data_IF_612242778948
#
_entry.id   IF_612242778948
#
_cell.length_a   1.000
_cell.length_b   1.000
_cell.length_c   1.000
_cell.angle_alpha   90.00
_cell.angle_beta   90.00
_cell.angle_gamma   90.00
#
_symmetry.space_group_name_H-M   'P 1'
#
loop_
_entity.id
_entity.type
_entity.pdbx_description
1 polymer ?
#
# COMPACT_ATOMS: atom_id res chain seq x y z
N UNK A 1 -5.58 5.66 20.01
CA UNK A 1 -5.13 4.40 18.86
C UNK A 1 -4.66 5.90 17.85
N UNK A 2 -3.26 5.43 16.93
CA UNK A 2 -2.84 6.87 16.63
C UNK A 2 -3.14 6.25 15.54
N UNK A 3 -4.42 6.68 14.72
CA UNK A 3 -4.77 6.22 13.22
C UNK A 3 -3.71 6.67 12.13
N UNK A 4 -3.28 5.84 11.40
CA UNK A 4 -2.00 6.42 10.08
C UNK A 4 -3.19 7.06 9.03
N UNK A 5 -3.00 7.93 8.52
CA UNK A 5 -2.41 8.96 7.23
C UNK A 5 -2.65 7.93 5.91
N UNK A 6 -2.97 8.38 4.75
CA UNK A 6 -2.40 7.73 3.69
C UNK A 6 -0.72 8.39 3.65
N UNK A 7 -0.27 8.77 3.44
CA UNK A 7 1.01 9.48 3.67
C UNK A 7 1.63 8.52 4.58
N UNK A 8 1.32 7.95 6.07
CA UNK A 8 1.71 7.06 6.68
C UNK A 8 1.53 5.39 6.10
N UNK A 9 1.11 5.18 5.54
CA UNK A 9 0.95 4.25 4.85
C UNK A 9 1.23 3.87 3.74
N UNK A 10 1.26 4.89 2.92
CA UNK A 10 2.07 4.73 2.03
C UNK A 10 3.97 4.38 2.06
N UNK A 11 4.53 5.04 3.13
CA UNK A 11 5.52 5.33 3.85
C UNK A 11 5.86 3.56 4.17
N UNK A 12 4.89 2.97 4.69
CA UNK A 12 4.61 2.09 5.41
C UNK A 12 5.10 0.66 4.33
N UNK A 13 4.27 1.04 3.50
CA UNK A 13 4.73 0.05 2.43
C UNK A 13 5.65 -0.09 1.56
N UNK A 14 6.43 1.28 1.24
CA UNK A 14 8.02 1.60 1.28
C UNK A 14 8.80 0.93 1.62
N UNK A 15 8.38 1.08 3.02
CA UNK A 15 9.57 0.25 4.05
C UNK A 15 9.81 -0.98 4.26
N UNK A 16 8.20 -1.54 4.56
CA UNK A 16 8.11 -3.04 4.63
C UNK A 16 8.33 -4.59 3.45
N UNK A 17 7.76 -3.86 2.17
CA UNK A 17 7.65 -4.72 0.87
C UNK A 17 9.17 -5.41 0.41
N UNK A 18 9.77 -6.45 0.45
CA UNK A 18 10.52 -7.69 0.39
C UNK A 18 9.60 -8.09 -0.73
N UNK A 19 10.73 -9.17 -1.34
CA UNK A 19 10.31 -10.38 -2.40
C UNK A 19 9.13 -11.30 -1.58
N UNK A 20 8.29 -11.69 -2.27
CA UNK A 20 7.04 -13.01 -1.66
C UNK A 20 6.03 -11.73 -0.23
N UNK A 21 6.17 -10.34 -0.47
CA UNK A 21 5.36 -9.68 0.65
C UNK A 21 3.77 -9.87 -0.13
N UNK A 22 3.25 -10.05 0.64
CA UNK A 22 1.29 -10.02 0.53
C UNK A 22 1.23 -8.67 1.12
N UNK A 23 0.29 -7.70 0.23
CA UNK A 23 0.25 -6.39 0.76
C UNK A 23 -1.76 -6.09 0.18
N UNK A 24 -2.12 -5.54 1.84
CA UNK A 24 -3.63 -5.71 1.87
C UNK A 24 -4.15 -4.49 2.10
N UNK A 25 -4.89 -3.99 1.11
CA UNK A 25 -5.75 -2.95 1.22
C UNK A 25 -7.35 -3.60 1.71
N UNK A 26 -7.95 -2.58 2.77
CA UNK A 26 -9.51 -2.88 2.80
C UNK A 26 -10.04 -1.37 2.38
N UNK A 27 -11.23 -2.18 1.74
CA UNK A 27 -12.39 -1.23 0.66
C UNK A 27 -13.36 -0.93 2.10
N UNK A 28 -13.47 -0.88 3.16
CA UNK A 28 -14.05 -0.38 4.14
C UNK A 28 -14.58 1.29 4.13
N UNK A 29 -15.86 1.46 4.47
CA UNK A 29 -15.56 3.42 4.45
C UNK A 29 -14.39 4.05 5.24
N UNK A 30 -14.28 3.14 6.53
CA UNK A 30 -13.19 3.39 7.47
C UNK A 30 -11.69 3.70 6.72
N UNK A 31 -11.61 2.96 6.30
CA UNK A 31 -9.92 2.66 4.98
C UNK A 31 -9.87 3.77 3.67
N UNK A 32 -10.87 3.77 3.22
CA UNK A 32 -11.37 4.81 1.72
C UNK A 32 -10.31 6.12 1.78
N UNK A 33 -10.19 6.88 2.74
CA UNK A 33 -9.30 7.78 2.08
C UNK A 33 -7.89 7.71 1.95
N UNK A 34 -7.49 6.58 2.87
CA UNK A 34 -6.37 6.46 3.62
C UNK A 34 -5.84 5.49 2.24
N UNK A 35 -6.97 4.16 1.41
CA UNK A 35 -6.51 3.59 0.28
C UNK A 35 -6.77 4.40 -0.96
N UNK A 36 -7.26 5.36 -1.30
CA UNK A 36 -7.71 6.13 -2.10
C UNK A 36 -5.93 6.87 -2.65
N UNK A 37 -5.54 7.23 -1.09
CA UNK A 37 -3.99 7.93 -1.23
C UNK A 37 -3.58 6.94 -1.51
N UNK A 38 -3.04 6.10 -0.82
CA UNK A 38 -2.04 5.09 -0.74
C UNK A 38 -2.35 4.41 -1.67
N UNK A 39 -2.73 3.47 -2.42
CA UNK A 39 -3.01 2.79 -2.98
C UNK A 39 -2.17 2.75 -4.23
N UNK A 40 -2.41 3.80 -5.11
CA UNK A 40 -2.61 4.11 -6.53
C UNK A 40 -0.80 4.65 -6.11
N UNK A 41 -0.16 5.39 -5.31
CA UNK A 41 0.76 5.38 -5.24
C UNK A 41 1.77 4.28 -5.26
N UNK A 42 1.19 3.39 -4.04
CA UNK A 42 1.54 2.17 -3.78
C UNK A 42 2.09 0.99 -5.20
N UNK A 43 1.09 1.01 -5.91
CA UNK A 43 1.33 0.30 -7.66
C UNK A 43 2.14 0.66 -8.09
N UNK A 44 2.27 2.05 -8.45
CA UNK A 44 3.39 2.84 -9.62
C UNK A 44 4.42 2.93 -8.65
N UNK A 45 4.71 2.56 -7.72
CA UNK A 45 6.03 3.03 -6.85
C UNK A 45 6.45 1.68 -6.85
N UNK A 46 5.82 0.37 -6.28
CA UNK A 46 5.96 -1.32 -6.58
C UNK A 46 6.70 -1.44 -7.90
N UNK A 47 6.04 -0.61 -8.88
CA UNK A 47 6.41 -1.15 -10.60
C UNK A 47 7.95 -0.46 -10.85
N UNK A 48 7.59 0.62 -9.82
CA UNK A 48 9.46 1.24 -10.10
C UNK A 48 10.51 0.47 -9.70
N UNK A 49 10.18 -0.27 -8.83
CA UNK A 49 11.34 -0.87 -8.20
C UNK A 49 11.50 -2.39 -8.90
N UNK A 50 10.82 -2.76 -9.94
CA UNK A 50 11.23 -3.52 -10.63
C UNK A 50 9.62 -4.96 -9.83
N UNK A 51 8.93 -4.98 -9.20
CA UNK A 51 8.32 -5.84 -8.70
C UNK A 51 7.30 -6.60 -9.91
N UNK A 52 6.65 -7.54 -9.47
CA UNK A 52 5.89 -8.00 -10.57
C UNK A 52 4.79 -7.93 -9.15
N UNK A 53 3.41 -8.45 -10.03
CA UNK A 53 2.33 -8.64 -9.22
C UNK A 53 1.56 -10.14 -9.55
N UNK A 54 1.72 -10.96 -8.40
CA UNK A 54 0.89 -12.22 -8.84
C UNK A 54 -0.74 -11.93 -8.41
N UNK A 55 -1.08 -13.53 -8.58
CA UNK A 55 -2.45 -13.48 -8.00
C UNK A 55 -2.05 -14.07 -6.83
N UNK A 56 -3.38 -14.38 -5.49
CA UNK A 56 -3.22 -15.05 -4.62
C UNK A 56 -4.31 -15.80 -4.59
#
# INVERSE_FOLDING_TARGET
SNKLNGKQVFRKVKQYIRNGSIITFHDSLKAEKNMKYALPRSLEWIKEQGFKFGLL
#
